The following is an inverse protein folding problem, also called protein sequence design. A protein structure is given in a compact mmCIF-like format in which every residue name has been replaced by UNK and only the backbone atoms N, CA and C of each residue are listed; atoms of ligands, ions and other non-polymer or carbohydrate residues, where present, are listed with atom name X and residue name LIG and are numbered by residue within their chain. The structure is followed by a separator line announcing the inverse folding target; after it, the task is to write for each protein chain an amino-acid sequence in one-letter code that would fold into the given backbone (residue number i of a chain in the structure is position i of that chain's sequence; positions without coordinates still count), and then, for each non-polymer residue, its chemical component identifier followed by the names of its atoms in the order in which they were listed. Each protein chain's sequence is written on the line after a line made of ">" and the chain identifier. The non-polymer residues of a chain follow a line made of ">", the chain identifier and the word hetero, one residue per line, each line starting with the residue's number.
data_IF_741435175825
#
_entry.id   IF_741435175825
#
_cell.length_a   1.000
_cell.length_b   1.000
_cell.length_c   1.000
_cell.angle_alpha   90.00
_cell.angle_beta   90.00
_cell.angle_gamma   90.00
#
_symmetry.space_group_name_H-M   'P 1'
#
loop_
_entity.id
_entity.type
_entity.pdbx_description
1 polymer ?
#
# COMPACT_ATOMS: atom_id res chain seq x y z
N UNK A 1 57.68 -24.73 -4.56
CA UNK A 1 56.10 -24.04 -4.27
C UNK A 1 55.46 -24.27 -3.11
N UNK A 2 55.79 -23.50 -2.58
CA UNK A 2 55.00 -23.59 -1.03
C UNK A 2 53.72 -23.84 -0.40
N UNK A 3 52.77 -24.74 -0.43
CA UNK A 3 51.74 -25.21 -0.43
C UNK A 3 50.49 -24.47 0.97
N UNK A 4 51.38 -24.17 1.78
CA UNK A 4 50.75 -23.51 2.54
C UNK A 4 50.46 -21.62 2.78
N UNK A 5 51.94 -21.04 1.94
CA UNK A 5 51.15 -19.98 1.73
C UNK A 5 50.16 -19.35 0.52
N UNK A 6 50.10 -20.54 -0.18
CA UNK A 6 48.68 -20.64 -1.14
C UNK A 6 47.31 -20.51 -0.02
N UNK A 7 47.41 -21.63 0.63
CA UNK A 7 46.54 -21.77 1.66
C UNK A 7 45.74 -20.79 2.60
N UNK A 8 46.86 -19.92 2.91
CA UNK A 8 46.82 -18.47 3.88
C UNK A 8 46.18 -17.17 3.26
N UNK A 9 46.36 -17.33 1.27
CA UNK A 9 45.90 -16.10 1.09
C UNK A 9 44.65 -16.40 0.55
N UNK A 10 44.25 -17.71 0.15
CA UNK A 10 42.64 -18.05 -0.23
C UNK A 10 41.79 -17.60 1.09
N UNK A 11 41.85 -18.15 2.24
CA UNK A 11 41.51 -18.06 3.43
C UNK A 11 40.91 -16.53 3.59
N UNK A 12 42.19 -15.44 3.56
CA UNK A 12 42.28 -13.72 3.78
C UNK A 12 41.19 -13.61 3.13
N UNK A 13 40.98 -13.69 1.87
CA UNK A 13 40.53 -13.42 0.13
C UNK A 13 39.02 -14.03 0.69
N UNK A 14 38.22 -15.11 1.47
CA UNK A 14 37.21 -15.26 1.66
C UNK A 14 36.65 -14.65 2.87
N UNK A 15 37.62 -14.53 4.08
CA UNK A 15 36.77 -13.55 5.02
C UNK A 15 36.89 -12.52 4.81
N UNK A 16 37.55 -11.41 3.42
CA UNK A 16 36.73 -9.78 3.48
C UNK A 16 36.11 -10.09 2.64
N UNK A 17 35.58 -11.48 1.81
CA UNK A 17 34.15 -11.57 1.33
C UNK A 17 32.79 -11.22 1.88
N UNK A 18 33.23 -11.74 2.88
CA UNK A 18 31.83 -11.94 3.84
C UNK A 18 31.74 -10.80 4.61
N UNK A 19 32.69 -10.04 4.89
CA UNK A 19 31.89 -8.47 5.20
C UNK A 19 31.33 -7.69 4.87
N UNK A 20 31.18 -7.67 3.50
CA UNK A 20 30.34 -7.13 1.98
C UNK A 20 29.34 -7.15 2.02
N UNK A 21 28.18 -7.78 3.09
CA UNK A 21 27.03 -7.97 2.93
C UNK A 21 26.60 -7.60 4.37
N UNK A 22 27.00 -6.56 4.82
CA UNK A 22 25.90 -6.01 6.01
C UNK A 22 24.92 -5.37 4.82
N UNK A 23 24.17 -6.34 4.91
CA UNK A 23 22.25 -5.54 4.90
C UNK A 23 22.15 -4.30 5.58
N UNK A 24 22.43 -3.34 4.80
CA UNK A 24 21.81 -2.04 5.35
C UNK A 24 20.51 -2.19 5.83
N UNK A 25 20.13 -3.17 7.33
CA UNK A 25 19.42 -2.92 7.62
C UNK A 25 18.83 -1.26 7.89
N UNK A 26 17.89 -0.93 7.11
CA UNK A 26 17.40 0.82 6.88
C UNK A 26 16.77 0.36 8.65
N UNK A 27 17.64 1.47 9.34
CA UNK A 27 16.67 1.44 10.83
C UNK A 27 15.43 2.15 11.12
N UNK A 28 14.41 1.27 11.53
CA UNK A 28 13.70 1.51 11.24
C UNK A 28 13.14 2.54 12.16
N UNK A 29 12.84 3.70 11.78
CA UNK A 29 12.57 5.33 12.28
C UNK A 29 11.87 4.97 13.86
N UNK A 30 12.70 5.48 15.19
CA UNK A 30 11.79 5.82 16.30
C UNK A 30 10.36 6.46 16.35
N UNK A 31 9.51 6.00 17.31
CA UNK A 31 8.40 6.59 16.75
C UNK A 31 8.49 8.57 17.22
N UNK A 32 9.61 8.63 18.35
CA UNK A 32 10.02 9.90 18.01
C UNK A 32 10.49 10.66 17.20
N UNK A 33 11.27 10.00 16.07
CA UNK A 33 11.43 10.36 15.08
C UNK A 33 10.63 10.78 13.84
N UNK A 34 9.65 9.71 13.97
CA UNK A 34 8.30 9.80 13.04
C UNK A 34 7.40 10.89 13.07
N UNK A 35 7.52 11.10 14.79
CA UNK A 35 6.54 12.51 15.41
C UNK A 35 7.31 13.75 14.64
N UNK A 36 8.64 13.76 15.03
CA UNK A 36 9.20 15.08 14.82
C UNK A 36 9.06 15.41 13.55
N UNK A 37 9.37 13.98 12.08
CA UNK A 37 9.40 13.69 10.92
C UNK A 37 8.02 14.85 10.25
N UNK A 38 6.86 14.29 11.18
CA UNK A 38 4.96 14.44 11.01
C UNK A 38 4.69 15.93 10.96
N UNK A 39 5.33 16.60 12.41
CA UNK A 39 5.51 17.83 12.82
C UNK A 39 5.70 18.93 11.80
N UNK A 40 7.47 18.20 11.56
CA UNK A 40 7.73 19.32 10.66
C UNK A 40 7.09 19.00 9.15
N UNK A 41 6.94 18.60 8.81
CA UNK A 41 5.79 18.23 7.32
C UNK A 41 4.53 19.31 7.46
N UNK A 42 4.15 18.84 8.73
CA UNK A 42 2.70 20.04 8.63
C UNK A 42 2.60 21.08 9.10
N UNK A 43 3.69 21.76 9.47
CA UNK A 43 4.15 23.08 9.51
C UNK A 43 4.32 23.47 8.23
N UNK A 44 5.36 23.01 7.45
CA UNK A 44 5.10 23.17 5.78
C UNK A 44 3.73 22.94 5.09
N UNK A 45 2.97 22.58 5.29
CA UNK A 45 1.67 22.41 4.66
C UNK A 45 0.68 23.47 4.61
N UNK A 46 -0.21 23.80 3.71
CA UNK A 46 -0.90 25.12 3.63
C UNK A 46 -2.27 24.44 4.15
N UNK A 47 -3.43 24.99 4.90
CA UNK A 47 -4.29 24.58 4.92
C UNK A 47 -5.05 23.70 4.14
N UNK A 48 -5.36 24.15 2.73
CA UNK A 48 -5.45 23.33 1.90
C UNK A 48 -4.90 22.09 1.18
N UNK A 49 -3.72 21.81 1.65
CA UNK A 49 -2.98 20.56 1.41
C UNK A 49 -3.47 19.83 2.60
N UNK A 50 -3.57 20.30 3.78
CA UNK A 50 -3.78 19.53 4.89
C UNK A 50 -5.24 18.60 4.51
N UNK A 51 -6.29 19.64 3.99
CA UNK A 51 -7.52 18.57 3.50
C UNK A 51 -7.32 18.40 2.24
N UNK A 52 -6.50 18.27 1.52
CA UNK A 52 -5.86 17.31 0.42
C UNK A 52 -5.69 16.03 0.68
N UNK A 53 -4.98 16.11 2.15
CA UNK A 53 -4.80 15.14 2.43
C UNK A 53 -5.81 14.04 3.00
N UNK A 54 -6.69 14.76 3.14
CA UNK A 54 -8.02 13.68 3.55
C UNK A 54 -8.91 13.12 2.06
N UNK A 55 -8.62 13.70 1.12
CA UNK A 55 -9.43 13.47 0.13
C UNK A 55 -8.74 12.24 -0.73
N UNK A 56 -10.08 11.44 -0.87
CA UNK A 56 -9.43 10.02 -1.82
C UNK A 56 -10.85 10.25 -2.92
N UNK A 57 -10.70 10.41 -4.20
CA UNK A 57 -11.08 10.75 -5.07
C UNK A 57 -11.32 9.12 -5.80
N UNK A 58 -12.01 8.68 -6.68
CA UNK A 58 -11.68 7.88 -7.60
C UNK A 58 -11.51 8.25 -9.11
N UNK A 59 -10.50 6.83 -9.72
CA UNK A 59 -9.72 7.72 -10.77
C UNK A 59 -10.86 7.69 -12.15
N UNK A 60 -12.60 7.57 -12.40
CA UNK A 60 -12.67 7.81 -13.33
C UNK A 60 -13.05 6.50 -13.88
N UNK A 61 -12.41 5.24 -14.34
CA UNK A 61 -12.38 3.79 -14.84
C UNK A 61 -13.48 3.10 -14.44
N UNK A 62 -13.86 3.55 -13.26
CA UNK A 62 -14.78 2.69 -12.68
C UNK A 62 -16.65 2.97 -13.03
N UNK A 63 -17.40 2.27 -13.01
CA UNK A 63 -18.99 2.52 -13.83
C UNK A 63 -19.75 2.14 -12.70
N UNK A 64 -19.78 2.03 -11.17
CA UNK A 64 -20.54 1.85 -9.93
C UNK A 64 -20.91 3.15 -9.35
N UNK A 65 -21.85 3.71 -9.77
CA UNK A 65 -22.46 4.50 -8.31
C UNK A 65 -21.63 5.76 -8.29
N UNK A 66 -20.39 6.03 -8.38
CA UNK A 66 -19.49 7.38 -7.27
C UNK A 66 -19.26 8.21 -8.65
N UNK A 67 -19.31 9.48 -8.43
CA UNK A 67 -19.10 10.59 -9.15
C UNK A 67 -17.64 10.43 -9.54
N UNK A 68 -17.62 10.93 -10.91
CA UNK A 68 -16.66 10.98 -11.68
C UNK A 68 -15.87 12.28 -11.40
N UNK A 69 -14.32 12.06 -10.89
CA UNK A 69 -13.81 13.43 -10.82
C UNK A 69 -13.15 13.80 -11.91
N UNK A 70 -13.54 14.66 -12.79
CA UNK A 70 -12.48 15.68 -13.49
C UNK A 70 -11.44 15.94 -13.01
N UNK A 71 -10.39 16.43 -13.58
CA UNK A 71 -9.00 17.40 -13.06
C UNK A 71 -8.15 16.34 -11.83
N UNK A 72 -8.65 15.06 -11.77
CA UNK A 72 -7.72 14.16 -10.53
C UNK A 72 -6.12 14.33 -10.37
N UNK A 73 -5.34 14.70 -12.12
CA UNK A 73 -4.22 14.59 -12.04
C UNK A 73 -3.67 15.96 -11.88
N UNK A 74 -4.78 16.90 -12.10
CA UNK A 74 -4.26 18.13 -11.31
C UNK A 74 -4.08 18.56 -10.19
N UNK A 75 -5.21 18.22 -9.34
CA UNK A 75 -5.62 18.33 -8.05
C UNK A 75 -3.57 17.43 -7.30
N UNK A 76 -3.56 16.06 -7.87
CA UNK A 76 -2.54 15.63 -7.61
C UNK A 76 -1.27 16.50 -7.60
N UNK A 77 -0.90 16.81 -8.70
CA UNK A 77 0.05 18.06 -8.79
C UNK A 77 -0.03 19.55 -7.56
N UNK A 78 -1.07 19.47 -7.45
CA UNK A 78 -1.43 20.46 -6.43
C UNK A 78 -1.31 20.71 -5.10
N UNK A 79 -1.14 18.95 -4.86
CA UNK A 79 -1.06 18.69 -3.17
C UNK A 79 -2.52 18.78 -2.69
N UNK A 80 -3.46 18.20 -3.42
CA UNK A 80 -5.08 18.29 -2.92
C UNK A 80 -5.73 16.70 -3.19
N UNK A 81 -5.05 16.10 -2.96
CA UNK A 81 -5.37 14.17 -2.61
C UNK A 81 -4.58 13.73 -2.08
N UNK A 82 -4.68 13.03 -0.99
CA UNK A 82 -4.35 12.19 0.01
C UNK A 82 -4.06 10.82 -0.58
N UNK A 83 -4.95 10.57 -1.84
CA UNK A 83 -4.91 9.04 -1.85
C UNK A 83 -5.84 8.97 -2.92
N UNK A 84 -5.62 7.38 -3.89
CA UNK A 84 -6.78 7.48 -4.66
C UNK A 84 -7.89 5.91 -4.33
N UNK A 85 -8.55 5.81 -4.92
CA UNK A 85 -9.69 4.91 -4.35
C UNK A 85 -9.91 3.98 -6.14
N UNK A 86 -9.46 3.05 -6.10
CA UNK A 86 -10.18 1.70 -7.09
C UNK A 86 -9.39 2.23 -8.31
N UNK A 87 -7.96 2.24 -8.37
CA UNK A 87 -6.99 2.10 -9.52
C UNK A 87 -6.37 1.13 -9.42
N UNK A 88 -6.50 -0.08 -10.35
CA UNK A 88 -5.54 -1.39 -10.95
C UNK A 88 -4.28 -1.06 -11.95
N UNK A 89 -3.62 -1.91 -11.35
CA UNK A 89 -2.62 -1.92 -12.48
C UNK A 89 -1.07 -1.40 -12.25
N UNK A 90 -0.09 -1.98 -11.99
CA UNK A 90 1.42 -1.50 -11.24
C UNK A 90 1.46 -0.33 -12.27
N UNK A 91 1.67 -0.19 -13.26
CA UNK A 91 1.98 0.75 -14.27
C UNK A 91 1.67 1.79 -14.27
N UNK A 92 0.48 1.80 -14.49
CA UNK A 92 -0.64 2.98 -14.28
C UNK A 92 -0.47 3.39 -12.54
N UNK A 93 -0.43 3.12 -11.17
CA UNK A 93 -0.14 2.98 -9.72
C UNK A 93 1.19 4.08 -10.07
N UNK A 94 1.90 3.34 -10.42
CA UNK A 94 3.47 4.01 -10.86
C UNK A 94 3.60 5.15 -10.92
N UNK A 95 2.89 5.51 -11.90
CA UNK A 95 3.08 7.06 -12.76
C UNK A 95 2.04 8.07 -12.08
N UNK A 96 0.51 7.57 -11.45
CA UNK A 96 0.20 8.13 -10.70
C UNK A 96 1.00 8.53 -9.45
N UNK A 97 1.77 8.02 -9.10
CA UNK A 97 2.75 8.22 -8.00
C UNK A 97 3.72 8.80 -7.96
N UNK A 98 4.48 8.77 -9.11
CA UNK A 98 5.45 9.35 -9.62
C UNK A 98 4.88 11.03 -9.84
N UNK A 99 3.62 11.03 -10.59
CA UNK A 99 3.43 12.44 -10.86
C UNK A 99 3.16 13.24 -9.39
N UNK A 100 2.96 12.71 -8.78
CA UNK A 100 2.55 13.17 -7.06
C UNK A 100 3.85 13.37 -6.30
N UNK A 101 5.29 12.79 -6.36
CA UNK A 101 6.16 12.61 -5.90
C UNK A 101 6.94 13.68 -6.15
N UNK A 102 7.01 13.55 -7.54
CA UNK A 102 7.34 14.86 -8.60
C UNK A 102 7.38 16.07 -9.13
N UNK A 103 6.14 16.28 -9.22
CA UNK A 103 5.56 17.22 -9.69
C UNK A 103 4.63 17.80 -8.60
N UNK A 104 4.51 17.94 -7.65
CA UNK A 104 4.13 18.14 -6.38
C UNK A 104 4.48 18.86 -5.52
N UNK A 105 4.03 20.09 -4.54
CA UNK A 105 5.10 21.02 -4.04
C UNK A 105 6.18 20.36 -2.94
N UNK A 106 5.03 19.17 -2.07
CA UNK A 106 5.77 18.90 -0.93
C UNK A 106 6.51 17.22 -1.10
N UNK A 107 5.69 16.74 -2.19
CA UNK A 107 6.11 15.10 -2.82
C UNK A 107 6.00 14.17 -1.78
N UNK A 108 4.22 14.71 -1.01
CA UNK A 108 3.75 13.46 -0.39
C UNK A 108 3.20 12.27 -1.31
N UNK A 109 3.62 10.95 -1.04
CA UNK A 109 3.09 9.96 -1.68
C UNK A 109 1.46 9.75 -1.64
N UNK A 110 1.01 8.98 -2.65
CA UNK A 110 -0.19 8.75 -2.73
C UNK A 110 -0.86 7.21 -1.63
N UNK A 111 -2.01 7.14 -1.36
CA UNK A 111 -2.24 6.15 -1.18
C UNK A 111 -3.12 5.42 -1.80
N UNK A 112 -3.05 4.38 -1.88
CA UNK A 112 -3.86 3.20 -3.23
C UNK A 112 -5.09 2.92 -2.56
N UNK A 113 -6.47 2.74 -2.40
CA UNK A 113 -7.20 2.22 -1.76
C UNK A 113 -8.17 1.53 -2.61
N UNK A 114 -8.56 0.28 -2.31
CA UNK A 114 -9.39 -1.07 -3.28
C UNK A 114 -10.18 -1.71 -2.11
N UNK A 115 -11.82 -2.26 -2.08
CA UNK A 115 -12.33 -2.90 -1.29
C UNK A 115 -11.30 -4.15 -1.09
N UNK A 116 -11.43 -4.94 -1.84
CA UNK A 116 -10.84 -6.25 -1.72
C UNK A 116 -11.98 -7.08 -0.46
N UNK A 117 -12.63 -7.03 -0.29
CA UNK A 117 -13.57 -7.81 0.20
C UNK A 117 -14.14 -9.09 0.49
N UNK A 118 -14.17 -9.93 -0.90
CA UNK A 118 -13.66 -11.00 -0.93
C UNK A 118 -12.78 -11.76 -2.21
N UNK A 119 -11.72 -11.55 -1.91
CA UNK A 119 -10.86 -11.48 -3.10
C UNK A 119 -9.96 -10.65 -3.79
N UNK A 120 -9.02 -10.67 -4.37
CA UNK A 120 -8.25 -9.57 -5.59
C UNK A 120 -8.48 -9.85 -6.92
N UNK A 121 -7.40 -10.76 -7.38
CA UNK A 121 -7.66 -11.12 -8.51
C UNK A 121 -8.70 -12.40 -8.58
N UNK A 122 -8.11 -13.49 -7.74
CA UNK A 122 -8.58 -14.66 -6.71
C UNK A 122 -9.96 -13.76 -5.98
N UNK A 123 -11.43 -14.85 -6.47
CA UNK A 123 -12.50 -14.53 -6.32
C UNK A 123 -13.17 -15.44 -5.33
N UNK A 124 -13.08 -15.08 -4.15
CA UNK A 124 -13.00 -16.29 -2.65
C UNK A 124 -14.74 -15.99 -2.64
N UNK A 125 -15.60 -16.86 -1.85
CA UNK A 125 -17.07 -16.70 -1.62
C UNK A 125 -17.21 -15.23 -0.50
N UNK A 126 -18.80 -14.53 -0.59
CA UNK A 126 -18.86 -13.72 0.20
C UNK A 126 -18.36 -13.88 2.13
N UNK A 127 -18.29 -13.04 2.14
CA UNK A 127 -18.04 -13.06 3.64
C UNK A 127 -19.01 -14.01 4.58
N UNK A 128 -20.11 -13.99 4.56
CA UNK A 128 -21.22 -14.66 4.99
C UNK A 128 -20.96 -16.77 3.92
N UNK A 129 -20.71 -16.63 3.18
CA UNK A 129 -20.36 -17.62 2.42
C UNK A 129 -19.20 -18.31 3.11
N UNK A 130 -18.37 -17.25 3.17
CA UNK A 130 -17.08 -18.15 4.32
C UNK A 130 -17.06 -18.11 5.83
N UNK A 131 -17.86 -17.32 6.27
CA UNK A 131 -18.27 -17.85 7.56
C UNK A 131 -18.97 -19.00 7.84
N UNK A 132 -19.80 -19.97 6.82
CA UNK A 132 -20.73 -20.83 7.09
C UNK A 132 -19.92 -22.50 7.12
N UNK A 133 -18.03 -21.99 6.33
CA UNK A 133 -17.11 -23.18 6.61
C UNK A 133 -16.56 -23.28 8.10
N UNK A 134 -16.75 -22.81 8.85
CA UNK A 134 -16.43 -23.24 10.29
C UNK A 134 -14.71 -22.87 9.79
N UNK A 135 -13.94 -23.14 9.61
CA UNK A 135 -12.89 -23.31 9.08
C UNK A 135 -12.11 -21.88 9.39
N UNK A 136 -11.25 -21.51 10.37
CA UNK A 136 -10.71 -20.04 10.56
C UNK A 136 -9.47 -19.88 9.55
N UNK A 137 -8.84 -21.47 9.30
CA UNK A 137 -7.54 -20.90 8.79
C UNK A 137 -7.94 -20.94 7.35
N UNK A 138 -8.80 -21.99 6.43
CA UNK A 138 -9.85 -21.25 5.47
C UNK A 138 -9.48 -19.76 5.45
N UNK A 139 -10.14 -19.26 6.27
CA UNK A 139 -10.20 -17.99 6.08
C UNK A 139 -9.80 -16.89 6.39
N UNK A 140 -8.41 -17.56 6.87
CA UNK A 140 -7.33 -16.26 6.96
C UNK A 140 -6.23 -16.80 6.21
N UNK A 141 -6.26 -17.74 5.11
CA UNK A 141 -5.45 -18.33 4.15
C UNK A 141 -6.67 -17.30 2.97
N UNK A 142 -7.45 -16.98 2.87
CA UNK A 142 -8.23 -16.43 1.90
C UNK A 142 -7.82 -15.16 1.75
N UNK A 143 -8.02 -14.91 3.03
CA UNK A 143 -7.68 -13.12 2.95
C UNK A 143 -6.04 -12.83 2.96
N UNK A 144 -4.70 -13.81 2.96
CA UNK A 144 -3.94 -13.78 3.49
C UNK A 144 -3.30 -13.67 1.14
N UNK A 145 -3.85 -14.52 0.44
CA UNK A 145 -3.97 -14.65 -0.87
C UNK A 145 -4.98 -13.07 -1.09
N UNK A 146 -5.59 -12.54 -1.20
CA UNK A 146 -5.84 -11.38 -1.34
C UNK A 146 -5.07 -10.16 -0.99
N UNK A 147 -4.57 -10.29 -0.10
CA UNK A 147 -3.43 -8.76 0.34
C UNK A 147 -2.56 -9.66 -0.39
N UNK A 148 -1.51 -10.49 -0.85
CA UNK A 148 -0.35 -10.93 -1.75
C UNK A 148 -1.00 -10.24 -2.87
N UNK A 149 -1.96 -10.99 -3.54
CA UNK A 149 -2.57 -10.59 -4.79
C UNK A 149 -2.70 -8.39 -4.99
N UNK A 150 -3.51 -7.85 -4.39
CA UNK A 150 -3.56 -6.60 -3.91
C UNK A 150 -2.30 -5.90 -3.80
N UNK A 151 -1.19 -6.25 -3.10
CA UNK A 151 -0.07 -5.62 -2.58
C UNK A 151 1.20 -5.53 -3.71
N UNK A 152 0.85 -7.00 -4.89
CA UNK A 152 1.74 -6.65 -5.86
C UNK A 152 1.04 -6.31 -7.06
N UNK A 153 -0.15 -6.04 -6.84
CA UNK A 153 -1.03 -4.79 -8.07
C UNK A 153 -0.11 -3.20 -7.56
N UNK A 154 -0.05 -3.31 -6.54
CA UNK A 154 0.26 -1.59 -6.08
C UNK A 154 -0.90 -1.06 -5.15
N UNK A 155 -1.67 -2.14 -4.78
CA UNK A 155 -2.56 -0.87 -3.37
C UNK A 155 -1.95 -1.47 -2.16
N UNK A 156 -2.03 -0.39 -1.52
CA UNK A 156 -1.48 -0.25 0.09
C UNK A 156 -2.21 0.10 1.03
N UNK A 157 -3.51 0.29 0.42
CA UNK A 157 -4.38 0.47 1.70
C UNK A 157 -6.25 -0.43 1.15
N UNK A 158 -6.60 -1.41 1.97
CA UNK A 158 -7.80 -1.87 1.89
C UNK A 158 -9.06 -1.58 2.83
N UNK A 159 -10.31 -2.09 2.04
CA UNK A 159 -11.46 -1.58 3.46
C UNK A 159 -12.15 -2.78 3.70
N UNK A 160 -11.21 -4.06 3.38
CA UNK A 160 -11.95 -5.05 4.29
C UNK A 160 -10.98 -5.03 5.34
N UNK A 161 -11.52 -6.26 6.16
CA UNK A 161 -13.11 -6.89 6.16
C UNK A 161 -14.08 -6.18 6.31
N UNK A 162 -15.25 -6.21 5.87
CA UNK A 162 -16.72 -5.50 5.82
C UNK A 162 -16.82 -6.42 7.93
N UNK A 163 -16.95 -5.82 8.31
CA UNK A 163 -17.35 -6.45 10.21
C UNK A 163 -18.77 -5.23 10.60
N UNK A 164 -19.73 -5.32 9.53
CA UNK A 164 -20.82 -4.65 9.57
C UNK A 164 -21.64 -5.57 10.14
N UNK A 165 -22.61 -5.55 11.53
CA UNK A 165 -23.34 -6.06 12.23
C UNK A 165 -24.61 -5.65 11.19
N UNK A 166 -25.57 -6.82 10.46
CA UNK A 166 -26.89 -6.43 9.95
C UNK A 166 -27.43 -7.20 10.68
N UNK A 167 -29.14 -6.69 11.30
CA UNK A 167 -29.86 -7.67 12.20
C UNK A 167 -31.16 -7.52 11.32
N UNK A 168 -31.62 -6.70 9.79
CA UNK A 168 -31.98 -6.71 9.17
C UNK A 168 -31.82 -6.43 7.63
N UNK A 169 -32.41 -7.71 6.94
CA UNK A 169 -31.67 -7.70 5.56
C UNK A 169 -32.48 -6.80 4.59
N UNK A 170 -33.22 -5.92 4.66
CA UNK A 170 -33.60 -4.80 3.73
C UNK A 170 -32.43 -3.71 4.07
N UNK A 171 -31.44 -3.86 5.14
CA UNK A 171 -30.31 -3.09 5.24
C UNK A 171 -29.76 -3.26 3.88
N UNK A 172 -29.57 -3.98 2.85
CA UNK A 172 -28.87 -4.28 1.88
C UNK A 172 -27.43 -4.34 1.05
N UNK A 173 -26.85 -4.78 2.71
CA UNK A 173 -25.34 -5.25 3.09
C UNK A 173 -25.00 -6.19 4.03
N UNK A 174 -26.26 -7.36 3.51
CA UNK A 174 -25.97 -8.75 4.04
C UNK A 174 -24.93 -10.04 3.44
N UNK A 175 -24.66 -9.32 2.58
CA UNK A 175 -23.67 -10.67 2.30
C UNK A 175 -22.06 -10.31 2.57
#
# INVERSE_FOLDING_TARGET
>A
MNMKKIFKRTSLLLATALIGVTATVQAQKSPQDMDRFIDALMRRMTVEEKIGQLNLPVTGEITTGQAKSSDVAKKIEQGLVGGLFNLKGVAKIRDVQKLAVENSRLGIPLLFGMDVIHGYETIFPIPLGLSCTWDMAAIGQSARIAAIEASADGISWTFSPMVDISRDPRWGRVS
#
